data_IF_709128996212
#
_entry.id   IF_709128996212
#
_cell.length_a   1.000
_cell.length_b   1.000
_cell.length_c   1.000
_cell.angle_alpha   90.00
_cell.angle_beta   90.00
_cell.angle_gamma   90.00
#
_symmetry.space_group_name_H-M   'P 1'
#
loop_
_entity.id
_entity.type
_entity.pdbx_description
1 polymer ?
#
# COMPACT_ATOMS: atom_id res chain seq x y z
N UNK A 1 31.08 -18.70 -25.83
CA UNK A 1 30.38 -17.81 -24.83
C UNK A 1 29.28 -17.59 -25.13
N UNK A 2 28.77 -16.61 -26.35
CA UNK A 2 27.59 -16.41 -26.62
C UNK A 2 26.63 -17.79 -26.40
N UNK A 3 26.56 -18.71 -26.65
CA UNK A 3 25.48 -19.54 -26.39
C UNK A 3 25.46 -20.22 -24.83
N UNK A 4 26.19 -20.28 -23.98
CA UNK A 4 25.75 -20.23 -22.49
C UNK A 4 25.34 -18.86 -21.90
N UNK A 5 25.70 -17.33 -22.91
CA UNK A 5 24.97 -16.55 -21.83
C UNK A 5 23.17 -16.56 -22.98
N UNK A 6 22.93 -17.13 -24.09
CA UNK A 6 21.96 -16.93 -24.29
C UNK A 6 20.92 -18.11 -23.63
N UNK A 7 21.25 -19.19 -23.12
CA UNK A 7 21.44 -20.47 -22.51
C UNK A 7 20.48 -19.91 -20.64
N UNK A 8 21.29 -18.85 -20.15
CA UNK A 8 21.44 -18.40 -18.98
C UNK A 8 20.10 -17.46 -18.73
N UNK A 9 19.90 -16.65 -19.84
CA UNK A 9 18.94 -15.78 -20.53
C UNK A 9 17.72 -16.37 -20.26
N UNK A 10 17.29 -17.39 -21.64
CA UNK A 10 16.21 -18.25 -21.40
C UNK A 10 15.78 -19.09 -20.31
N UNK A 11 16.69 -19.23 -19.33
CA UNK A 11 16.33 -20.35 -17.83
C UNK A 11 15.60 -19.28 -17.43
N UNK A 12 16.17 -17.42 -17.41
CA UNK A 12 15.29 -16.84 -16.59
C UNK A 12 14.06 -15.58 -17.01
N UNK A 13 13.35 -16.48 -18.34
CA UNK A 13 12.97 -15.68 -19.02
C UNK A 13 11.32 -15.71 -18.17
N UNK A 14 10.56 -16.53 -17.50
CA UNK A 14 9.27 -16.35 -17.23
C UNK A 14 9.29 -15.28 -15.80
N UNK A 15 10.48 -15.97 -15.13
CA UNK A 15 11.00 -15.14 -13.71
C UNK A 15 10.92 -13.53 -14.23
N UNK A 16 11.50 -12.98 -15.00
CA UNK A 16 11.42 -11.73 -15.25
C UNK A 16 10.25 -11.23 -15.98
N UNK A 17 9.54 -11.73 -16.73
CA UNK A 17 8.35 -11.61 -17.38
C UNK A 17 7.54 -11.37 -16.44
N UNK A 18 7.47 -12.08 -15.19
CA UNK A 18 6.63 -12.15 -14.06
C UNK A 18 6.62 -10.82 -12.92
N UNK A 19 7.76 -10.35 -13.21
CA UNK A 19 8.24 -9.32 -12.17
C UNK A 19 8.00 -7.83 -12.86
N UNK A 20 7.98 -7.93 -14.70
CA UNK A 20 7.97 -6.64 -15.28
C UNK A 20 6.64 -6.85 -15.66
N UNK A 21 5.42 -7.56 -15.41
CA UNK A 21 4.03 -7.44 -15.83
C UNK A 21 3.58 -6.88 -14.55
N UNK A 22 4.20 -6.85 -13.29
CA UNK A 22 3.85 -6.38 -12.08
C UNK A 22 3.86 -5.52 -11.97
N UNK A 23 5.33 -4.67 -12.35
CA UNK A 23 5.69 -2.98 -12.50
C UNK A 23 4.95 -2.70 -13.92
N UNK A 24 4.31 -3.41 -14.21
CA UNK A 24 3.12 -3.08 -15.43
C UNK A 24 1.79 -2.85 -14.93
N UNK A 25 1.56 -3.64 -14.10
CA UNK A 25 -0.22 -3.93 -13.37
C UNK A 25 0.16 -2.41 -12.42
N UNK A 26 0.82 -1.85 -11.89
CA UNK A 26 0.91 -0.45 -10.74
C UNK A 26 0.71 -1.51 -9.41
N UNK A 27 -0.16 -0.69 -8.65
CA UNK A 27 -0.17 -0.53 -7.37
C UNK A 27 -1.23 -1.78 -7.05
N UNK A 28 -2.43 -2.26 -7.55
CA UNK A 28 -3.28 -3.01 -7.05
C UNK A 28 -2.75 -4.83 -7.31
N UNK A 29 -1.04 -5.37 -7.70
CA UNK A 29 -0.81 -6.06 -7.49
C UNK A 29 0.16 -6.34 -6.74
N UNK A 30 1.03 -5.07 -6.06
CA UNK A 30 2.30 -5.18 -4.80
C UNK A 30 2.48 -5.66 -3.92
N UNK A 31 0.76 -5.96 -2.89
CA UNK A 31 0.58 -6.83 -1.99
C UNK A 31 1.84 -8.14 -1.61
N UNK A 32 1.75 -9.20 -3.06
CA UNK A 32 1.47 -10.51 -3.26
C UNK A 32 3.44 -10.30 -3.82
N UNK A 33 3.92 -10.15 -4.46
CA UNK A 33 4.95 -9.60 -5.31
C UNK A 33 6.71 -10.20 -4.13
N UNK A 34 6.85 -11.14 -3.67
CA UNK A 34 7.88 -11.91 -3.01
C UNK A 34 8.91 -11.48 -3.89
N UNK A 35 9.47 -9.76 -3.37
CA UNK A 35 10.78 -9.40 -3.09
C UNK A 35 11.85 -10.22 -3.56
N UNK A 36 11.82 -10.24 -4.80
CA UNK A 36 13.08 -11.02 -6.01
C UNK A 36 13.68 -10.33 -7.04
N UNK A 37 14.18 -9.29 -6.85
CA UNK A 37 14.40 -8.12 -8.60
C UNK A 37 15.64 -9.07 -8.56
N UNK A 38 16.10 -10.12 -8.29
CA UNK A 38 17.65 -10.65 -8.36
C UNK A 38 17.66 -11.03 -9.76
N UNK A 39 16.75 -12.08 -10.57
CA UNK A 39 16.22 -12.92 -11.77
C UNK A 39 16.72 -11.50 -12.78
N UNK A 40 15.76 -10.35 -12.87
CA UNK A 40 16.09 -8.79 -13.27
C UNK A 40 17.07 -8.54 -13.53
N UNK A 41 18.14 -8.14 -12.46
CA UNK A 41 19.25 -7.58 -12.77
C UNK A 41 20.19 -8.41 -13.15
N UNK A 42 20.31 -10.19 -12.53
CA UNK A 42 21.35 -10.97 -12.84
C UNK A 42 21.69 -11.38 -14.89
N UNK A 43 20.59 -10.60 -15.38
CA UNK A 43 20.38 -10.99 -16.95
C UNK A 43 21.19 -9.35 -17.02
N UNK A 44 21.42 -8.44 -17.01
CA UNK A 44 21.37 -7.09 -17.33
C UNK A 44 23.03 -7.05 -18.11
N UNK A 45 24.17 -8.22 -17.55
CA UNK A 45 25.45 -8.25 -17.89
C UNK A 45 24.98 -8.95 -19.10
N UNK A 46 25.07 -10.25 -18.97
CA UNK A 46 24.64 -11.18 -20.26
C UNK A 46 24.12 -10.39 -21.82
N UNK A 47 22.79 -9.78 -21.40
CA UNK A 47 22.41 -8.97 -22.61
C UNK A 47 22.94 -8.18 -23.05
N UNK A 48 23.81 -7.00 -21.97
CA UNK A 48 24.58 -5.97 -22.69
C UNK A 48 25.77 -6.52 -23.58
N UNK A 49 26.35 -8.11 -22.69
CA UNK A 49 27.84 -8.14 -23.86
C UNK A 49 27.44 -8.55 -25.03
N UNK A 50 26.16 -10.09 -25.01
CA UNK A 50 25.51 -9.89 -26.62
C UNK A 50 25.60 -9.09 -27.44
N UNK A 51 24.53 -7.52 -27.13
CA UNK A 51 24.58 -6.79 -27.84
C UNK A 51 25.85 -5.93 -28.56
N UNK A 52 27.04 -6.02 -27.48
CA UNK A 52 28.17 -5.40 -28.11
C UNK A 52 29.20 -6.26 -29.19
N UNK A 53 28.99 -7.70 -28.98
CA UNK A 53 29.37 -8.66 -29.98
C UNK A 53 28.26 -9.17 -31.22
N UNK A 54 27.00 -8.04 -31.11
CA UNK A 54 26.48 -8.67 -32.75
C UNK A 54 25.54 -9.79 -32.50
N UNK A 55 25.38 -10.52 -31.42
CA UNK A 55 24.67 -11.47 -31.54
C UNK A 55 23.13 -11.54 -31.10
N UNK A 56 22.61 -12.04 -32.39
CA UNK A 56 21.31 -11.79 -32.37
C UNK A 56 20.58 -13.19 -31.46
N UNK A 57 19.31 -12.56 -30.34
CA UNK A 57 19.25 -13.83 -29.44
C UNK A 57 17.73 -13.12 -29.64
N UNK A 58 16.53 -14.17 -30.01
CA UNK A 58 15.08 -13.96 -29.66
C UNK A 58 14.61 -13.37 -28.37
N UNK A 59 15.36 -14.31 -27.11
CA UNK A 59 15.56 -14.45 -25.87
C UNK A 59 16.27 -12.50 -25.41
N UNK A 60 17.28 -12.11 -25.98
CA UNK A 60 18.07 -10.94 -25.63
C UNK A 60 16.81 -9.54 -25.94
N UNK A 61 16.35 -10.17 -27.32
CA UNK A 61 15.45 -8.96 -27.61
C UNK A 61 14.35 -9.19 -26.65
N UNK A 62 13.42 -9.73 -26.72
CA UNK A 62 12.64 -9.97 -25.58
C UNK A 62 12.63 -9.41 -23.78
N UNK A 63 14.00 -9.89 -23.85
CA UNK A 63 14.53 -9.13 -22.06
C UNK A 63 14.87 -7.45 -22.25
N UNK A 64 15.16 -7.31 -23.83
CA UNK A 64 14.99 -5.61 -24.40
C UNK A 64 14.54 -4.93 -24.07
N UNK A 65 13.15 -5.89 -24.78
CA UNK A 65 11.18 -4.62 -24.75
C UNK A 65 11.27 -5.10 -23.21
N UNK A 66 10.99 -5.85 -22.34
CA UNK A 66 10.85 -5.93 -21.13
C UNK A 66 11.71 -4.85 -20.40
N UNK A 67 12.84 -4.22 -20.30
CA UNK A 67 13.42 -3.28 -19.77
C UNK A 67 12.81 -1.91 -20.30
N UNK A 68 12.77 -2.23 -21.61
CA UNK A 68 12.12 -0.63 -22.28
C UNK A 68 10.72 -0.66 -22.09
N UNK A 69 9.64 -1.42 -21.37
CA UNK A 69 8.66 -1.44 -21.00
C UNK A 69 8.31 -0.08 -19.44
N UNK A 70 9.79 -1.59 -18.79
CA UNK A 70 10.07 -0.45 -17.18
C UNK A 70 10.84 0.66 -17.11
N UNK A 71 11.50 1.40 -18.89
CA UNK A 71 11.57 2.67 -18.73
C UNK A 71 10.64 3.41 -19.15
N UNK A 72 9.51 3.16 -20.47
CA UNK A 72 8.34 4.13 -20.24
C UNK A 72 7.70 4.48 -18.99
N UNK A 73 7.54 2.98 -18.51
CA UNK A 73 7.02 2.83 -16.92
C UNK A 73 7.29 4.54 -15.72
N UNK A 74 8.37 4.39 -16.05
CA UNK A 74 9.19 5.24 -15.12
C UNK A 74 9.35 7.03 -15.50
N UNK A 75 9.65 7.09 -16.69
CA UNK A 75 8.94 8.47 -17.66
C UNK A 75 7.58 8.89 -17.33
N UNK A 76 6.30 8.29 -16.93
CA UNK A 76 4.93 8.21 -16.11
C UNK A 76 5.26 9.04 -15.41
N UNK A 77 5.77 7.70 -14.19
CA UNK A 77 5.53 7.47 -12.77
C UNK A 77 6.74 8.95 -11.90
N UNK A 78 7.11 9.58 -12.93
CA UNK A 78 8.34 10.74 -12.48
C UNK A 78 7.67 11.78 -12.09
N UNK A 79 6.33 12.33 -12.27
CA UNK A 79 5.75 13.59 -12.27
C UNK A 79 5.12 13.32 -10.96
N UNK A 80 4.69 12.32 -10.67
CA UNK A 80 3.90 12.34 -8.98
C UNK A 80 4.89 12.07 -8.17
N UNK A 81 6.27 11.77 -8.27
CA UNK A 81 7.15 11.89 -7.23
C UNK A 81 7.58 12.86 -7.13
N UNK A 82 7.34 13.98 -7.40
CA UNK A 82 7.05 15.52 -6.99
C UNK A 82 6.53 15.71 -5.42
N UNK A 83 5.47 15.05 -5.51
CA UNK A 83 4.80 15.20 -4.52
C UNK A 83 4.87 15.03 -2.97
N UNK A 84 5.72 13.52 -3.53
CA UNK A 84 6.40 12.46 -2.17
C UNK A 84 7.78 13.49 -1.83
N UNK A 85 8.48 13.44 -3.05
CA UNK A 85 9.45 14.43 -2.89
C UNK A 85 9.36 16.46 -1.93
N UNK A 86 8.43 16.68 -2.45
CA UNK A 86 7.90 17.83 -1.25
C UNK A 86 8.34 18.18 -0.02
N UNK A 87 7.63 16.69 0.45
CA UNK A 87 7.12 16.46 1.71
C UNK A 87 8.65 15.57 2.53
N UNK A 88 9.56 14.84 1.45
CA UNK A 88 10.98 14.62 2.26
C UNK A 88 11.68 15.85 2.00
N UNK A 89 11.50 16.62 1.31
CA UNK A 89 11.92 18.04 1.78
C UNK A 89 11.55 18.65 2.52
N UNK A 90 10.79 18.45 2.95
CA UNK A 90 10.40 19.29 4.29
C UNK A 90 10.48 18.65 5.67
N UNK A 91 10.68 17.19 5.66
CA UNK A 91 11.27 16.66 6.42
C UNK A 91 12.91 16.93 6.96
N UNK A 92 13.68 17.70 6.02
CA UNK A 92 15.03 17.85 6.04
C UNK A 92 15.99 16.55 5.55
N UNK A 93 15.09 15.82 4.87
CA UNK A 93 16.08 14.61 4.06
C UNK A 93 16.32 15.90 3.05
N UNK A 94 17.71 16.30 2.45
CA UNK A 94 18.09 17.04 2.38
C UNK A 94 18.51 16.86 0.00
N UNK A 95 18.70 17.84 -0.11
CA UNK A 95 18.74 17.79 -2.06
C UNK A 95 19.37 16.88 -2.77
N UNK A 96 20.36 15.69 -1.68
CA UNK A 96 20.83 14.74 -2.65
C UNK A 96 19.72 13.75 -3.13
N UNK A 97 18.73 13.78 -2.44
CA UNK A 97 17.75 13.04 -3.24
C UNK A 97 17.43 12.83 -4.69
N UNK A 98 17.16 14.26 -5.03
CA UNK A 98 16.48 14.44 -6.21
C UNK A 98 17.81 13.75 -7.02
N UNK A 99 19.16 14.11 -7.11
CA UNK A 99 20.22 14.11 -7.47
C UNK A 99 20.39 12.37 -7.97
N UNK A 100 19.72 11.68 -6.79
CA UNK A 100 19.98 10.16 -7.11
C UNK A 100 18.90 10.09 -7.85
N UNK A 101 17.93 10.06 -7.81
CA UNK A 101 16.77 9.37 -8.66
C UNK A 101 17.02 9.60 -10.14
N UNK A 102 17.09 11.07 -10.70
CA UNK A 102 18.09 11.88 -11.65
C UNK A 102 18.95 10.99 -12.21
N UNK A 103 20.05 10.65 -11.30
CA UNK A 103 21.35 9.92 -12.03
C UNK A 103 21.02 8.82 -12.28
N UNK A 104 19.99 7.80 -11.47
CA UNK A 104 20.07 6.55 -11.80
C UNK A 104 19.04 6.40 -12.80
N UNK A 105 17.94 7.04 -13.19
CA UNK A 105 17.26 6.94 -14.21
C UNK A 105 17.96 7.60 -15.56
N UNK A 106 19.26 8.52 -15.63
CA UNK A 106 20.28 8.62 -16.58
C UNK A 106 21.04 7.80 -17.02
N UNK A 107 21.86 6.66 -15.86
CA UNK A 107 22.54 5.84 -15.69
C UNK A 107 21.72 4.53 -16.88
N UNK A 108 20.46 4.38 -16.43
CA UNK A 108 19.65 3.16 -17.13
C UNK A 108 19.42 3.63 -18.49
N UNK A 109 18.72 5.05 -18.62
CA UNK A 109 18.83 5.69 -19.85
C UNK A 109 20.16 5.32 -20.59
N UNK A 110 21.24 5.81 -20.65
CA UNK A 110 22.46 5.07 -21.18
C UNK A 110 22.51 3.75 -21.44
N UNK A 111 22.58 2.96 -20.55
CA UNK A 111 22.38 1.51 -20.63
C UNK A 111 21.72 0.78 -21.69
N UNK A 112 20.00 1.43 -22.02
CA UNK A 112 19.50 1.48 -23.22
C UNK A 112 19.96 1.89 -23.83
N UNK A 113 20.31 2.58 -24.50
CA UNK A 113 20.60 3.46 -25.53
C UNK A 113 22.41 2.38 -25.93
N UNK A 114 22.91 1.93 -25.51
CA UNK A 114 23.30 0.81 -25.86
C UNK A 114 22.79 -0.25 -26.82
N UNK A 115 22.11 -1.32 -26.01
CA UNK A 115 20.67 -1.98 -26.57
C UNK A 115 19.90 -1.79 -27.95
N UNK A 116 19.75 -0.17 -28.03
CA UNK A 116 19.01 0.21 -28.77
C UNK A 116 20.06 1.28 -30.14
N UNK A 117 20.99 0.67 -29.98
CA UNK A 117 21.95 1.18 -30.74
C UNK A 117 22.19 0.11 -32.05
N UNK A 118 22.38 0.76 -33.46
CA UNK A 118 22.54 -0.27 -34.45
C UNK A 118 24.00 -0.39 -34.25
N UNK A 119 24.36 -1.91 -34.87
CA UNK A 119 26.16 -2.66 -34.22
C UNK A 119 27.26 -1.15 -34.50
N UNK A 120 26.94 -0.38 -35.93
CA UNK A 120 28.31 0.54 -35.64
C UNK A 120 28.21 1.72 -34.94
N UNK A 121 27.43 1.53 -33.65
CA UNK A 121 27.51 2.71 -33.40
C UNK A 121 27.34 2.27 -31.65
N UNK A 122 27.14 1.12 -31.50
CA UNK A 122 27.34 0.45 -30.04
C UNK A 122 28.62 0.49 -29.54
N UNK A 123 29.78 0.63 -29.74
CA UNK A 123 31.19 0.86 -29.09
C UNK A 123 30.74 2.20 -28.69
N UNK A 124 29.95 3.59 -29.23
CA UNK A 124 30.32 4.56 -28.99
C UNK A 124 29.41 4.86 -28.18
N UNK A 125 28.36 3.93 -28.25
CA UNK A 125 27.35 4.37 -27.17
C UNK A 125 27.79 3.36 -25.54
N UNK A 126 28.58 2.48 -25.64
CA UNK A 126 29.63 2.09 -24.51
C UNK A 126 30.13 2.60 -23.94
N UNK A 127 31.23 3.80 -24.30
CA UNK A 127 31.93 4.52 -24.08
C UNK A 127 31.49 5.66 -23.15
N UNK A 128 30.54 6.15 -24.04
CA UNK A 128 29.30 7.45 -23.34
C UNK A 128 28.39 6.49 -22.40
N UNK A 129 28.38 5.53 -21.95
CA UNK A 129 27.56 4.41 -21.06
C UNK A 129 28.67 4.78 -19.71
N UNK A 130 29.96 4.27 -19.77
CA UNK A 130 30.77 4.37 -19.20
C UNK A 130 31.09 5.66 -18.30
N UNK A 131 31.52 6.42 -19.02
CA UNK A 131 31.60 7.72 -18.99
C UNK A 131 30.75 8.64 -18.04
N UNK A 132 29.19 8.04 -18.42
CA UNK A 132 28.45 9.23 -17.37
C UNK A 132 27.93 8.40 -16.62
N UNK A 133 27.94 7.06 -16.05
CA UNK A 133 27.77 6.14 -15.01
C UNK A 133 28.46 6.91 -14.11
N UNK A 134 30.28 6.98 -14.12
CA UNK A 134 31.44 7.28 -13.50
C UNK A 134 31.08 8.89 -13.05
N UNK A 135 30.60 9.97 -13.76
CA UNK A 135 30.35 11.47 -13.70
C UNK A 135 29.21 11.34 -12.94
N UNK A 136 28.38 10.53 -13.68
CA UNK A 136 26.66 10.94 -12.34
C UNK A 136 26.97 10.21 -11.13
N UNK A 137 27.81 9.90 -10.59
CA UNK A 137 28.05 9.33 -8.63
C UNK A 137 28.27 7.87 -8.89
N UNK A 138 27.92 6.79 -9.99
CA UNK A 138 28.28 5.97 -10.14
C UNK A 138 27.46 4.43 -9.27
N UNK A 139 27.72 3.54 -8.66
CA UNK A 139 27.07 3.17 -8.01
C UNK A 139 26.38 3.87 -6.52
N UNK A 140 27.30 4.86 -5.94
CA UNK A 140 26.86 5.72 -4.91
C UNK A 140 25.75 6.07 -4.68
N UNK A 141 24.68 6.25 -5.73
CA UNK A 141 23.01 6.38 -5.75
C UNK A 141 22.78 5.33 -5.34
N UNK A 142 23.04 4.12 -5.44
CA UNK A 142 22.38 3.28 -5.17
C UNK A 142 22.56 3.06 -3.58
N UNK A 143 23.81 3.12 -3.93
CA UNK A 143 23.94 3.11 -1.69
C UNK A 143 23.42 4.18 -0.80
N UNK A 144 23.22 5.32 -1.73
CA UNK A 144 22.66 6.35 -0.87
C UNK A 144 20.89 5.84 -1.05
N UNK A 145 20.66 5.63 -1.86
CA UNK A 145 19.04 4.99 -2.10
C UNK A 145 18.80 4.23 -1.12
N UNK A 146 19.70 2.62 -0.71
CA UNK A 146 19.82 1.90 0.36
C UNK A 146 20.05 2.40 1.78
N UNK A 147 20.79 3.45 1.82
CA UNK A 147 20.74 4.02 3.07
C UNK A 147 18.91 4.95 3.30
N UNK A 148 18.61 5.30 2.55
CA UNK A 148 17.54 6.33 2.89
C UNK A 148 16.66 4.94 3.20
N UNK A 149 16.28 3.94 2.49
CA UNK A 149 15.46 2.77 2.95
C UNK A 149 15.67 2.52 4.17
N UNK A 150 16.61 1.65 4.65
CA UNK A 150 17.11 1.24 5.92
C UNK A 150 17.00 2.62 6.82
N UNK A 151 17.26 3.20 6.78
CA UNK A 151 17.39 4.29 8.07
C UNK A 151 19.43 4.59 8.20
N UNK A 152 19.91 3.94 7.21
CA UNK A 152 21.45 3.99 7.89
C UNK A 152 22.09 5.42 7.03
N UNK A 153 21.26 6.61 7.53
CA UNK A 153 21.22 7.91 7.22
C UNK A 153 21.42 8.81 8.19
N UNK A 154 22.04 9.82 7.95
CA UNK A 154 22.70 10.90 8.93
C UNK A 154 21.42 11.49 9.86
N UNK A 155 20.38 11.52 9.47
CA UNK A 155 19.05 11.68 9.92
C UNK A 155 18.13 10.97 11.08
N UNK A 156 19.23 9.40 10.82
CA UNK A 156 18.65 8.28 11.61
C UNK A 156 17.02 7.72 11.69
N UNK A 157 15.69 8.42 10.21
CA UNK A 157 14.74 8.07 10.01
C UNK A 157 14.53 7.61 8.61
N UNK A 158 14.76 6.43 7.98
CA UNK A 158 14.33 6.30 7.06
C UNK A 158 13.12 6.75 6.01
N UNK A 159 13.05 7.10 4.72
CA UNK A 159 12.03 7.37 3.97
C UNK A 159 10.68 6.73 3.77
N UNK A 160 10.91 5.33 4.21
CA UNK A 160 9.60 4.87 4.48
C UNK A 160 9.43 5.66 5.81
N UNK A 161 9.71 5.69 6.59
CA UNK A 161 8.76 6.11 8.37
C UNK A 161 7.95 7.75 7.68
N UNK A 162 9.15 8.23 6.79
CA UNK A 162 8.83 10.04 6.82
C UNK A 162 7.51 9.67 5.61
N UNK A 163 7.29 8.62 4.60
CA UNK A 163 6.02 8.30 3.95
C UNK A 163 5.22 7.92 4.89
N UNK A 164 4.65 6.78 5.36
CA UNK A 164 4.09 6.19 6.80
C UNK A 164 3.13 7.44 7.48
N UNK A 165 4.29 8.38 8.25
CA UNK A 165 3.79 9.32 8.88
C UNK A 165 2.87 10.29 7.85
N UNK A 166 3.38 10.26 6.44
CA UNK A 166 2.88 12.37 5.80
C UNK A 166 1.52 11.49 5.60
N UNK A 167 1.59 10.32 5.14
CA UNK A 167 0.40 9.46 4.38
C UNK A 167 -0.48 8.90 5.41
N UNK A 168 -0.69 9.07 6.85
CA UNK A 168 -1.58 8.97 7.76
C UNK A 168 -1.39 7.39 8.06
N UNK A 169 -0.49 6.86 7.20
CA UNK A 169 -0.81 5.36 7.46
C UNK A 169 -1.90 4.67 6.35
N UNK A 170 -1.93 5.42 5.04
CA UNK A 170 -2.88 5.02 4.03
C UNK A 170 -1.71 3.84 3.17
N UNK A 171 -2.48 2.53 3.29
CA UNK A 171 -2.02 0.83 2.62
C UNK A 171 -1.39 1.43 1.43
N UNK A 172 -2.34 2.11 0.62
CA UNK A 172 -2.23 2.19 -0.74
C UNK A 172 -1.29 3.06 -1.53
N UNK A 173 -1.33 4.33 -0.28
CA UNK A 173 -0.11 5.10 -0.98
C UNK A 173 1.23 5.06 -0.58
N UNK A 174 1.14 4.00 0.68
CA UNK A 174 2.82 3.46 0.83
C UNK A 174 3.18 2.40 0.11
N UNK A 175 2.18 1.50 -0.24
CA UNK A 175 2.72 0.11 -1.14
C UNK A 175 2.67 1.02 -2.67
N UNK A 176 2.31 2.17 -2.68
CA UNK A 176 2.55 2.89 -4.46
C UNK A 176 4.05 3.67 -4.18
N UNK A 177 4.46 4.02 -2.77
CA UNK A 177 5.67 4.73 -2.84
C UNK A 177 6.70 3.24 -2.64
N UNK A 178 6.60 1.85 -2.32
CA UNK A 178 7.17 1.23 -2.17
C UNK A 178 7.95 0.66 -3.65
N UNK A 179 5.83 0.39 -4.30
CA UNK A 179 6.70 -0.09 -5.72
C UNK A 179 7.69 1.24 -6.82
N UNK A 180 7.69 2.28 -6.37
CA UNK A 180 8.18 2.97 -6.99
C UNK A 180 9.88 2.54 -6.99
N UNK A 181 10.29 2.43 -5.37
CA UNK A 181 11.41 2.48 -4.65
C UNK A 181 12.26 1.35 -5.42
N UNK A 182 11.02 0.15 -5.39
CA UNK A 182 11.60 -1.19 -6.13
C UNK A 182 11.89 -0.79 -7.64
N UNK A 183 11.06 -0.16 -8.57
CA UNK A 183 11.61 0.09 -9.66
C UNK A 183 12.76 1.33 -10.46
N UNK A 184 13.37 1.96 -8.85
CA UNK A 184 14.19 2.96 -9.10
C UNK A 184 15.57 1.74 -8.63
N UNK A 185 15.27 0.58 -7.28
CA UNK A 185 16.10 -0.35 -7.48
C UNK A 185 16.61 -1.06 -8.49
N UNK A 186 15.36 -1.33 -9.12
CA UNK A 186 15.45 -2.41 -10.46
C UNK A 186 16.31 -1.78 -11.67
N UNK A 187 15.91 0.11 -12.17
CA UNK A 187 17.01 0.35 -13.20
C UNK A 187 18.25 0.23 -12.70
N UNK A 188 18.72 0.88 -11.45
CA UNK A 188 20.26 1.15 -11.41
C UNK A 188 20.55 0.24 -10.64
N UNK A 189 20.13 -1.66 -10.81
CA UNK A 189 20.48 -2.83 -10.57
C UNK A 189 20.85 -3.21 -11.51
N UNK A 190 20.50 -2.79 -12.98
CA UNK A 190 20.73 -3.15 -13.96
C UNK A 190 21.78 -2.06 -14.84
N UNK A 191 21.96 -0.92 -14.60
CA UNK A 191 22.89 0.05 -14.91
C UNK A 191 24.05 -0.58 -14.30
N UNK A 192 23.96 -0.81 -13.11
CA UNK A 192 25.50 -1.23 -12.19
C UNK A 192 25.83 -2.55 -12.78
N UNK A 193 25.39 -3.34 -12.79
CA UNK A 193 25.55 -4.94 -13.52
C UNK A 193 26.21 -4.94 -14.86
N UNK A 194 25.36 -3.94 -15.93
CA UNK A 194 26.46 -3.20 -17.43
C UNK A 194 27.59 -2.78 -16.95
N UNK A 195 27.83 -2.07 -16.10
CA UNK A 195 29.01 -1.18 -16.02
C UNK A 195 30.01 -2.14 -15.68
N UNK A 196 29.70 -2.99 -14.48
CA UNK A 196 30.49 -4.01 -13.81
C UNK A 196 31.31 -4.80 -15.15
N UNK A 197 30.18 -5.30 -15.73
CA UNK A 197 30.21 -6.54 -17.02
C UNK A 197 31.27 -5.98 -18.10
N UNK A 198 31.16 -4.64 -18.38
CA UNK A 198 31.89 -3.64 -19.93
C UNK A 198 33.12 -3.12 -19.21
N UNK A 199 33.26 -2.87 -17.92
CA UNK A 199 34.72 -2.76 -17.23
C UNK A 199 35.18 -3.76 -16.96
N UNK A 200 35.10 -5.12 -17.19
CA UNK A 200 35.93 -6.54 -17.15
C UNK A 200 36.29 -6.47 -16.26
N UNK A 201 35.31 -6.48 -15.02
CA UNK A 201 36.34 -6.55 -13.27
C UNK A 201 35.42 -8.18 -12.66
N UNK A 202 36.31 -8.99 -12.34
CA UNK A 202 36.36 -10.24 -11.84
C UNK A 202 34.94 -10.53 -10.68
N UNK A 203 34.69 -8.98 -10.43
CA UNK A 203 33.55 -9.01 -8.89
C UNK A 203 32.58 -8.96 -9.56
N UNK A 204 32.17 -9.05 -10.71
CA UNK A 204 30.09 -9.35 -11.21
C UNK A 204 29.39 -10.53 -10.43
N UNK A 205 29.85 -11.85 -9.99
CA UNK A 205 28.91 -12.38 -9.49
C UNK A 205 28.74 -12.02 -7.24
N UNK A 206 30.00 -11.51 -7.01
CA UNK A 206 29.80 -10.99 -5.72
C UNK A 206 29.72 -9.75 -5.30
N UNK A 207 29.15 -8.95 -6.42
CA UNK A 207 28.50 -7.54 -6.56
C UNK A 207 27.19 -8.21 -6.41
N UNK A 208 26.96 -9.12 -7.76
CA UNK A 208 25.24 -9.32 -7.91
C UNK A 208 24.88 -9.93 -6.44
N UNK A 209 25.89 -11.13 -5.66
CA UNK A 209 25.13 -11.80 -5.08
C UNK A 209 24.56 -10.76 -3.28
N UNK A 210 25.76 -9.13 -3.41
CA UNK A 210 25.98 -8.50 -2.06
C UNK A 210 24.61 -7.99 -2.64
N UNK A 211 24.10 -6.98 -3.46
CA UNK A 211 22.47 -6.45 -4.07
C UNK A 211 22.10 -7.52 -4.17
N UNK A 212 21.83 -8.85 -4.06
CA UNK A 212 20.81 -9.66 -3.51
C UNK A 212 20.72 -9.60 -2.15
N UNK A 213 21.46 -9.67 -1.48
CA UNK A 213 21.20 -9.69 -0.04
C UNK A 213 20.33 -8.33 0.45
N UNK A 214 21.06 -7.62 -0.16
CA UNK A 214 20.60 -5.49 0.18
C UNK A 214 18.53 -5.34 -0.05
N UNK A 215 18.62 -5.99 -1.76
CA UNK A 215 17.23 -6.13 -1.90
C UNK A 215 16.11 -7.17 -0.69
N UNK A 216 16.74 -8.26 -0.40
CA UNK A 216 16.05 -8.66 0.70
C UNK A 216 15.81 -7.99 2.46
N UNK A 217 16.83 -6.74 2.35
CA UNK A 217 16.82 -5.81 3.25
C UNK A 217 15.50 -4.76 2.80
N UNK A 218 16.22 -4.08 1.94
CA UNK A 218 14.71 -3.30 1.35
C UNK A 218 13.38 -3.75 1.37
N UNK A 219 13.30 -5.30 0.95
CA UNK A 219 11.99 -5.67 0.66
C UNK A 219 11.17 -6.12 2.20
N UNK A 220 11.96 -6.21 3.54
CA UNK A 220 11.80 -6.71 4.76
C UNK A 220 11.26 -5.43 5.37
N UNK A 221 12.07 -4.20 5.08
CA UNK A 221 11.65 -3.05 5.35
C UNK A 221 10.51 -2.52 5.04
N UNK A 222 10.50 -3.10 3.90
CA UNK A 222 8.94 -2.12 3.31
C UNK A 222 7.75 -3.01 4.09
N UNK A 223 7.85 -4.57 3.95
CA UNK A 223 7.09 -5.48 4.71
C UNK A 223 5.97 -4.73 5.94
N UNK A 224 7.18 -4.84 6.80
CA UNK A 224 6.96 -3.85 8.51
C UNK A 224 6.50 -2.80 8.31
N UNK A 225 6.14 -2.16 7.39
CA UNK A 225 5.55 -0.56 7.55
C UNK A 225 4.18 -0.57 6.49
N UNK A 226 4.08 -1.91 5.65
CA UNK A 226 2.82 -2.41 4.83
C UNK A 226 2.33 -2.89 5.96
N UNK A 227 2.79 -3.74 7.17
CA UNK A 227 1.94 -4.61 7.85
C UNK A 227 1.58 -3.59 9.17
N UNK A 228 2.39 -2.42 9.55
CA UNK A 228 1.93 -1.54 10.24
C UNK A 228 0.94 -0.69 9.69
N UNK A 229 0.48 -0.65 8.21
CA UNK A 229 -0.38 0.52 8.20
C UNK A 229 -1.70 -0.89 8.57
N UNK A 230 -1.50 -2.04 7.90
CA UNK A 230 -2.91 -2.88 7.94
C UNK A 230 -3.07 -3.27 9.47
N UNK A 231 -2.00 -3.28 10.49
CA UNK A 231 -2.29 -3.68 11.84
C UNK A 231 -2.88 -2.35 12.94
N UNK A 232 -2.36 -1.43 12.77
CA UNK A 232 -2.79 -0.61 12.82
C UNK A 232 -4.35 0.57 12.97
N UNK A 233 -4.62 0.04 11.51
CA UNK A 233 -5.90 0.26 10.76
C UNK A 233 -7.08 0.80 12.08
N UNK A 234 -7.32 -0.06 12.98
CA UNK A 234 -8.31 0.72 13.98
C UNK A 234 -8.16 1.97 14.32
N UNK A 235 -7.19 1.88 15.08
CA UNK A 235 -6.50 3.02 15.91
C UNK A 235 -6.13 4.06 14.88
N UNK A 236 -5.94 3.83 13.71
CA UNK A 236 -5.80 5.30 12.49
C UNK A 236 -7.41 5.43 12.22
N UNK A 237 -8.25 4.48 12.38
CA UNK A 237 -9.63 4.94 11.84
C UNK A 237 -10.15 6.02 12.38
N UNK A 238 -9.94 5.68 14.07
CA UNK A 238 -10.41 6.44 14.95
C UNK A 238 -10.25 8.08 14.82
N UNK A 239 -9.10 7.92 14.91
CA UNK A 239 -8.42 9.51 14.42
C UNK A 239 -8.68 10.18 13.24
N UNK A 240 -8.71 9.54 12.17
CA UNK A 240 -9.12 9.70 10.76
C UNK A 240 -10.40 10.49 11.02
N UNK A 241 -11.53 9.54 11.48
CA UNK A 241 -13.23 9.65 11.61
C UNK A 241 -13.51 11.10 12.88
N UNK A 242 -12.40 10.92 13.80
CA UNK A 242 -12.70 12.39 14.84
C UNK A 242 -12.12 13.75 13.82
N UNK A 243 -11.16 13.12 13.09
CA UNK A 243 -10.86 14.80 12.48
C UNK A 243 -11.54 15.01 11.43
N UNK A 244 -12.61 13.87 10.60
CA UNK A 244 -13.11 14.36 9.88
C UNK A 244 -14.50 14.63 10.38
N UNK A 245 -15.62 14.19 11.87
CA UNK A 245 -16.23 14.63 12.26
C UNK A 245 -16.12 16.28 12.57
N UNK A 246 -15.09 16.29 13.30
CA UNK A 246 -14.76 17.81 13.87
C UNK A 246 -14.82 19.17 12.90
N UNK A 247 -14.56 18.47 11.41
CA UNK A 247 -14.53 19.56 10.13
C UNK A 247 -15.29 19.62 9.59
N UNK A 248 -16.42 19.02 9.72
CA UNK A 248 -17.74 18.50 9.17
C UNK A 248 -19.18 18.83 9.60
N UNK A 249 -19.18 19.95 10.79
CA UNK A 249 -20.00 20.26 11.95
C UNK A 249 -21.48 20.75 10.92
N UNK A 250 -21.76 21.31 10.03
CA UNK A 250 -22.35 21.32 9.19
C UNK A 250 -23.24 20.62 8.50
N UNK A 251 -22.97 19.50 8.53
CA UNK A 251 -23.35 18.02 7.83
C UNK A 251 -25.28 17.48 8.61
N UNK A 252 -25.80 16.93 8.01
CA UNK A 252 -26.58 16.24 8.30
C UNK A 252 -25.91 15.05 9.26
N UNK A 253 -26.83 14.02 10.07
CA UNK A 253 -26.19 13.16 10.53
C UNK A 253 -26.02 11.85 9.45
N UNK A 254 -27.07 11.87 8.07
CA UNK A 254 -27.01 11.04 7.11
C UNK A 254 -26.00 11.59 6.12
N UNK A 255 -25.54 12.60 5.84
CA UNK A 255 -24.24 12.84 4.88
C UNK A 255 -23.16 12.57 5.93
N UNK A 256 -22.94 12.52 7.12
CA UNK A 256 -21.89 12.66 7.82
C UNK A 256 -21.43 11.49 7.93
N UNK A 257 -22.79 10.57 8.20
CA UNK A 257 -22.71 8.67 8.31
C UNK A 257 -22.14 8.54 6.66
N UNK A 258 -22.82 8.90 5.60
CA UNK A 258 -22.15 8.17 4.20
C UNK A 258 -20.89 8.74 3.78
N UNK A 259 -20.44 10.01 4.71
CA UNK A 259 -19.27 10.97 4.40
C UNK A 259 -17.75 9.80 5.05
N UNK A 260 -18.52 9.43 5.98
CA UNK A 260 -17.61 8.49 6.90
C UNK A 260 -17.19 7.21 6.20
N UNK A 261 -18.14 6.74 5.93
CA UNK A 261 -18.17 5.69 5.09
C UNK A 261 -17.42 5.54 3.82
N UNK A 262 -17.42 6.15 2.83
CA UNK A 262 -16.69 6.69 1.70
C UNK A 262 -15.38 7.16 2.16
N UNK A 263 -15.14 7.50 3.23
CA UNK A 263 -13.40 7.88 3.70
C UNK A 263 -12.86 6.59 4.00
N UNK A 264 -13.63 5.87 5.34
CA UNK A 264 -12.70 4.60 5.29
C UNK A 264 -13.10 3.28 4.00
N UNK A 265 -14.06 3.30 3.33
CA UNK A 265 -14.09 2.48 2.16
C UNK A 265 -12.52 3.04 1.28
N UNK A 266 -12.50 3.94 1.46
CA UNK A 266 -11.37 4.27 0.34
C UNK A 266 -10.03 4.23 0.98
N UNK A 267 -9.74 4.64 1.94
CA UNK A 267 -8.52 4.17 2.77
C UNK A 267 -8.37 2.66 2.96
N UNK A 268 -9.30 2.07 3.90
CA UNK A 268 -8.91 0.93 3.95
C UNK A 268 -9.96 0.04 3.23
N UNK A 269 -9.75 -0.38 2.18
CA UNK A 269 -10.54 -0.71 0.96
C UNK A 269 -10.80 -2.59 1.53
N UNK A 270 -9.76 -3.31 2.43
CA UNK A 270 -10.20 -4.50 2.57
C UNK A 270 -10.66 -4.62 3.79
N UNK A 271 -11.25 -3.76 4.49
CA UNK A 271 -12.24 -3.34 5.82
C UNK A 271 -13.45 -3.79 5.08
N UNK A 272 -14.82 -4.67 6.00
CA UNK A 272 -15.73 -3.94 5.58
C UNK A 272 -16.06 -3.02 7.28
N UNK A 273 -17.27 -2.11 7.21
CA UNK A 273 -17.43 -0.72 7.54
C UNK A 273 -19.01 -1.01 8.22
N UNK A 274 -19.28 -0.09 9.13
CA UNK A 274 -20.54 -0.16 9.63
C UNK A 274 -20.80 1.32 10.40
N UNK A 275 -21.95 2.16 10.01
CA UNK A 275 -21.73 3.80 10.64
C UNK A 275 -23.14 3.64 11.71
N UNK A 276 -23.23 4.44 11.94
CA UNK A 276 -24.39 4.82 13.11
C UNK A 276 -23.86 6.76 13.57
N UNK A 277 -24.91 7.40 13.49
CA UNK A 277 -24.82 8.81 13.20
C UNK A 277 -25.94 9.57 14.27
N UNK A 278 -26.08 9.46 15.14
CA UNK A 278 -27.59 9.82 15.77
C UNK A 278 -27.57 11.10 17.52
N UNK A 279 -28.51 11.67 17.53
CA UNK A 279 -28.45 12.30 18.76
C UNK A 279 -29.13 11.95 19.87
N UNK A 280 -28.67 11.57 20.61
CA UNK A 280 -29.35 11.45 22.25
C UNK A 280 -30.67 11.84 22.45
N UNK A 281 -31.14 11.27 23.11
CA UNK A 281 -32.78 11.27 23.59
C UNK A 281 -32.54 12.55 24.57
N UNK A 282 -33.66 13.64 24.18
CA UNK A 282 -34.08 14.59 25.06
C UNK A 282 -35.07 15.05 26.14
N UNK A 283 -34.59 14.81 27.41
CA UNK A 283 -35.65 14.78 28.50
C UNK A 283 -34.79 14.74 29.96
N UNK A 284 -36.27 15.11 30.66
CA UNK A 284 -35.75 15.02 32.01
C UNK A 284 -35.48 13.87 32.76
N UNK A 285 -36.31 12.76 32.28
CA UNK A 285 -36.56 11.43 32.87
C UNK A 285 -35.40 10.29 31.81
N UNK A 286 -35.06 10.84 31.21
CA UNK A 286 -33.88 10.06 29.99
C UNK A 286 -32.91 9.38 30.82
N UNK A 287 -32.41 7.94 31.33
CA UNK A 287 -31.36 7.47 31.77
C UNK A 287 -30.17 7.56 30.58
N UNK A 288 -29.08 8.90 30.61
CA UNK A 288 -27.75 9.12 30.01
C UNK A 288 -27.46 7.88 29.84
N UNK A 289 -27.22 6.26 29.97
CA UNK A 289 -26.79 5.61 30.19
C UNK A 289 -27.77 3.73 28.89
N UNK A 290 -29.27 4.26 29.21
CA UNK A 290 -29.82 3.06 28.16
C UNK A 290 -30.38 3.23 27.41
N UNK A 291 -30.08 4.23 26.60
CA UNK A 291 -30.61 4.07 24.96
C UNK A 291 -29.76 3.71 24.13
N UNK A 292 -28.11 3.08 23.93
CA UNK A 292 -27.37 2.54 23.42
C UNK A 292 -27.44 1.70 24.00
N UNK A 293 -26.38 0.16 23.34
CA UNK A 293 -25.64 -0.66 23.82
C UNK A 293 -24.69 -1.42 22.69
N UNK A 294 -23.61 -1.21 23.04
CA UNK A 294 -22.64 -1.90 21.86
C UNK A 294 -21.47 -3.24 22.60
N UNK A 295 -21.67 -4.30 22.10
CA UNK A 295 -20.97 -5.46 22.37
C UNK A 295 -20.00 -5.79 21.40
N UNK A 296 -19.03 -6.95 21.72
CA UNK A 296 -18.25 -7.11 20.92
C UNK A 296 -16.79 -6.18 20.72
N UNK A 297 -15.58 -6.66 19.24
CA UNK A 297 -14.57 -5.60 20.26
C UNK A 297 -13.78 -4.66 19.05
N UNK A 298 -14.40 -5.19 17.91
CA UNK A 298 -14.15 -4.46 16.15
C UNK A 298 -15.11 -3.00 16.21
N UNK A 299 -14.85 -2.05 17.09
CA UNK A 299 -15.66 -0.81 17.35
C UNK A 299 -14.86 0.11 17.82
N UNK A 300 -15.41 1.39 17.63
CA UNK A 300 -14.80 2.93 18.51
C UNK A 300 -16.12 3.57 18.09
N UNK A 301 -16.27 4.69 19.36
CA UNK A 301 -17.33 5.90 19.65
C UNK A 301 -16.36 6.71 19.33
N UNK A 302 -16.49 7.98 18.14
CA UNK A 302 -16.25 8.86 18.16
C UNK A 302 -16.12 10.64 18.40
N UNK A 303 -15.47 10.88 19.64
CA UNK A 303 -15.70 12.12 20.37
C UNK A 303 -16.12 13.06 20.04
N UNK A 304 -17.76 13.40 20.20
CA UNK A 304 -17.63 15.11 19.53
C UNK A 304 -17.91 16.24 20.13
N UNK A 305 -17.83 17.38 19.49
CA UNK A 305 -18.06 18.38 20.13
C UNK A 305 -19.26 18.83 20.96
N UNK A 306 -20.33 18.62 20.46
CA UNK A 306 -21.26 17.91 20.57
C UNK A 306 -22.03 17.08 21.40
N UNK A 307 -22.17 17.05 22.84
CA UNK A 307 -22.12 16.25 23.60
C UNK A 307 -23.38 15.52 23.25
N UNK A 308 -24.47 15.50 22.45
CA UNK A 308 -25.66 15.00 22.25
C UNK A 308 -25.14 13.95 20.81
N UNK A 309 -24.06 14.57 20.28
CA UNK A 309 -23.96 13.60 18.78
C UNK A 309 -23.35 12.28 19.22
N UNK A 310 -23.81 11.13 18.91
CA UNK A 310 -22.90 9.59 18.52
C UNK A 310 -22.76 9.72 17.53
N UNK A 311 -21.49 8.98 17.59
CA UNK A 311 -20.83 8.36 15.84
C UNK A 311 -20.24 7.50 16.34
N UNK A 312 -20.92 5.86 16.28
CA UNK A 312 -20.25 4.40 16.48
C UNK A 312 -19.92 4.24 15.15
N UNK A 313 -18.86 3.99 14.98
CA UNK A 313 -17.94 3.05 13.91
C UNK A 313 -18.07 1.36 14.31
N UNK A 314 -18.24 0.47 13.56
CA UNK A 314 -17.69 -1.15 13.83
C UNK A 314 -16.97 -1.42 12.05
N UNK A 315 -16.65 -2.30 12.54
CA UNK A 315 -15.86 -2.95 11.73
C UNK A 315 -15.09 -4.82 11.26
N UNK A 316 -15.57 -4.99 10.14
CA UNK A 316 -14.70 -6.92 10.53
C UNK A 316 -13.58 -6.73 9.12
N UNK A 317 -12.20 -7.03 9.04
CA UNK A 317 -11.78 -7.40 8.38
C UNK A 317 -11.24 -8.27 7.16
N UNK A 318 -12.70 -9.58 7.82
CA UNK A 318 -12.86 -11.06 7.29
C UNK A 318 -14.10 -10.91 7.95
N UNK A 319 -14.86 -10.96 7.43
CA UNK A 319 -16.49 -10.83 7.53
C UNK A 319 -16.60 -12.26 6.84
N UNK A 320 -17.79 -12.91 7.84
CA UNK A 320 -18.87 -13.60 7.92
C UNK A 320 -20.09 -14.23 7.56
N UNK A 321 -20.88 -14.70 6.85
CA UNK A 321 -22.07 -14.28 6.79
C UNK A 321 -23.10 -14.60 8.21
N UNK A 322 -23.99 -14.35 7.83
CA UNK A 322 -24.67 -14.53 9.12
C UNK A 322 -26.03 -14.81 8.87
N UNK A 323 -26.97 -16.16 10.16
CA UNK A 323 -27.95 -16.27 9.90
C UNK A 323 -29.25 -15.40 10.95
N UNK A 324 -29.59 -14.79 9.45
CA UNK A 324 -30.38 -13.55 9.71
C UNK A 324 -31.86 -13.86 9.90
N UNK A 325 -32.18 -14.95 10.04
CA UNK A 325 -33.35 -15.46 10.77
C UNK A 325 -33.23 -15.99 11.71
N UNK A 326 -32.14 -17.15 12.18
CA UNK A 326 -31.93 -17.05 13.29
C UNK A 326 -32.21 -15.63 14.55
N UNK A 327 -31.33 -14.80 13.84
CA UNK A 327 -31.12 -13.33 14.38
C UNK A 327 -32.78 -12.60 14.63
N UNK A 328 -33.69 -12.86 13.59
CA UNK A 328 -34.57 -12.44 13.72
C UNK A 328 -35.63 -12.95 14.79
N UNK A 329 -35.77 -14.23 14.88
CA UNK A 329 -36.22 -15.28 15.88
C UNK A 329 -35.76 -14.82 17.42
N UNK A 330 -34.40 -14.48 17.13
CA UNK A 330 -34.08 -14.22 18.73
C UNK A 330 -34.53 -13.06 19.34
N UNK A 331 -35.03 -12.28 18.30
CA UNK A 331 -35.27 -10.79 18.95
C UNK A 331 -36.71 -11.09 19.04
N UNK A 332 -37.45 -11.41 18.24
CA UNK A 332 -38.99 -11.87 17.93
C UNK A 332 -39.68 -12.81 19.63
N UNK A 333 -38.84 -13.22 20.20
CA UNK A 333 -39.31 -14.51 21.22
C UNK A 333 -38.60 -13.72 22.68
N UNK A 334 -38.26 -12.51 22.22
CA UNK A 334 -38.38 -11.90 23.63
C UNK A 334 -39.83 -10.86 24.25
N UNK A 335 -40.15 -11.27 25.10
CA UNK A 335 -41.34 -10.77 25.48
C UNK A 335 -40.77 -9.16 26.10
N UNK A 336 -40.17 -9.21 26.72
CA UNK A 336 -39.31 -7.54 27.57
C UNK A 336 -38.12 -7.21 27.37
N UNK A 337 -37.86 -5.84 25.89
CA UNK A 337 -36.98 -6.00 25.19
C UNK A 337 -35.99 -4.28 25.84
N UNK A 338 -34.87 -4.39 26.52
CA UNK A 338 -34.34 -3.53 26.74
C UNK A 338 -32.97 -3.46 25.65
N UNK A 339 -32.67 -2.36 25.41
CA UNK A 339 -31.86 -2.22 24.51
C UNK A 339 -30.02 -2.66 24.67
N UNK A 340 -29.80 -3.13 26.52
CA UNK A 340 -28.53 -3.48 27.07
C UNK A 340 -28.74 -5.00 26.65
N UNK A 341 -30.45 -6.02 26.76
CA UNK A 341 -30.26 -6.93 27.37
C UNK A 341 -30.15 -7.35 26.05
N UNK A 342 -30.99 -7.30 24.98
CA UNK A 342 -30.72 -7.49 23.65
C UNK A 342 -29.68 -7.75 22.80
N UNK A 343 -29.05 -6.78 23.11
CA UNK A 343 -27.34 -6.52 22.46
C UNK A 343 -26.50 -7.46 23.32
N UNK A 344 -26.78 -7.89 24.51
CA UNK A 344 -25.85 -9.04 25.21
C UNK A 344 -26.66 -10.10 24.72
N UNK A 345 -27.96 -10.99 24.21
CA UNK A 345 -28.28 -12.00 24.03
C UNK A 345 -28.07 -11.98 22.60
N UNK A 346 -27.81 -11.23 21.72
CA UNK A 346 -27.40 -11.34 20.40
C UNK A 346 -25.73 -11.62 20.62
N UNK A 347 -25.44 -10.85 21.21
CA UNK A 347 -24.05 -11.37 21.29
C UNK A 347 -23.65 -12.80 21.48
N UNK A 348 -23.91 -13.37 23.08
CA UNK A 348 -23.59 -14.65 23.17
C UNK A 348 -24.11 -15.76 22.82
N UNK A 349 -25.41 -15.32 21.89
CA UNK A 349 -25.77 -16.74 20.87
C UNK A 349 -25.43 -16.48 19.90
N UNK A 350 -24.65 -15.48 19.34
CA UNK A 350 -23.81 -14.86 18.16
C UNK A 350 -22.57 -14.71 18.20
N UNK A 351 -21.47 -15.62 19.07
CA UNK A 351 -20.20 -15.35 19.32
C UNK A 351 -19.23 -14.73 18.39
N UNK A 352 -18.40 -13.84 18.40
CA UNK A 352 -17.24 -12.97 17.26
C UNK A 352 -18.59 -12.48 16.95
N UNK A 353 -19.41 -11.68 17.28
CA UNK A 353 -19.81 -10.55 16.62
C UNK A 353 -19.74 -8.96 17.12
N UNK A 354 -20.22 -8.50 16.57
CA UNK A 354 -20.39 -6.71 17.02
C UNK A 354 -22.14 -6.87 17.18
N UNK A 355 -22.60 -6.29 17.55
CA UNK A 355 -23.90 -5.82 18.13
C UNK A 355 -23.74 -4.44 18.37
N UNK A 356 -24.75 -4.07 18.10
CA UNK A 356 -25.31 -2.21 18.39
C UNK A 356 -26.58 -2.31 18.39
N UNK A 357 -27.65 -2.20 19.14
CA UNK A 357 -28.67 -1.71 19.52
C UNK A 357 -29.02 -0.29 20.27
N UNK A 358 -29.70 0.27 19.28
CA UNK A 358 -30.29 2.42 20.01
C UNK A 358 -31.53 2.48 19.42
N UNK A 359 -32.02 2.85 20.85
CA UNK A 359 -33.61 3.07 21.16
C UNK A 359 -34.02 3.96 19.47
N UNK A 360 -35.24 3.76 19.31
CA UNK A 360 -35.90 4.35 18.12
C UNK A 360 -36.12 5.78 18.90
N UNK A 361 -36.67 5.74 19.87
CA UNK A 361 -35.99 7.64 20.61
C UNK A 361 -34.89 8.41 20.55
N UNK A 362 -33.70 7.66 19.72
CA UNK A 362 -32.69 8.61 19.32
C UNK A 362 -33.16 9.39 18.39
N UNK A 363 -32.73 10.61 18.43
CA UNK A 363 -32.95 11.69 17.06
C UNK A 363 -32.25 11.60 15.80
N UNK A 364 -32.35 12.02 14.93
CA UNK A 364 -31.76 11.83 13.20
C UNK A 364 -31.37 10.33 13.32
N UNK A 365 -31.47 9.32 13.74
CA UNK A 365 -30.81 8.20 13.44
C UNK A 365 -30.63 8.51 11.98
N UNK A 366 -29.28 7.85 11.64
CA UNK A 366 -28.72 8.05 10.32
C UNK A 366 -27.31 6.86 10.73
N UNK A 367 -27.46 6.25 9.39
CA UNK A 367 -26.69 4.97 9.44
C UNK A 367 -25.72 4.59 7.44
N UNK A 368 -24.76 4.01 7.54
CA UNK A 368 -24.28 3.65 6.19
C UNK A 368 -23.52 2.57 6.43
N UNK A 369 -23.15 1.80 5.57
CA UNK A 369 -22.38 0.82 5.65
C UNK A 369 -21.39 -0.04 4.18
N UNK A 370 -20.78 -0.60 4.77
CA UNK A 370 -20.12 -1.18 3.05
C UNK A 370 -20.19 -2.37 3.11
N UNK A 371 -20.78 -3.24 4.06
CA UNK A 371 -20.56 -4.43 4.19
C UNK A 371 -21.72 -5.48 3.08
N UNK A 372 -21.50 -6.45 2.36
CA UNK A 372 -22.46 -7.06 1.22
C UNK A 372 -23.79 -7.10 2.11
N UNK A 373 -25.34 -7.72 1.83
CA UNK A 373 -26.29 -7.49 2.41
C UNK A 373 -26.25 -8.57 3.29
N UNK A 374 -25.44 -10.24 2.87
CA UNK A 374 -25.11 -11.38 3.59
C UNK A 374 -24.53 -11.33 5.18
N UNK A 375 -23.57 -10.39 4.93
CA UNK A 375 -22.19 -10.08 5.59
C UNK A 375 -22.69 -9.38 7.51
N UNK A 376 -23.95 -8.68 7.04
CA UNK A 376 -24.75 -7.22 7.59
C UNK A 376 -26.20 -7.13 7.90
N UNK A 377 -26.78 -7.63 9.25
CA UNK A 377 -28.03 -7.79 9.91
C UNK A 377 -28.23 -6.23 10.23
N UNK A 378 -29.06 -5.43 9.58
CA UNK A 378 -29.93 -4.55 9.89
C UNK A 378 -31.72 -4.50 10.10
N UNK A 379 -32.05 -4.41 11.46
CA UNK A 379 -33.79 -4.17 11.19
C UNK A 379 -34.37 -3.14 12.31
N UNK A 380 -35.09 -2.30 11.93
CA UNK A 380 -36.11 -1.54 12.68
C UNK A 380 -36.63 -2.31 13.71
N UNK A 381 -36.70 -2.46 14.53
CA UNK A 381 -37.75 -3.02 15.63
C UNK A 381 -38.45 -1.85 16.35
N UNK A 382 -39.63 -2.08 16.85
CA UNK A 382 -40.57 -1.11 17.10
C UNK A 382 -40.09 -0.08 18.09
N UNK A 383 -39.09 -0.61 19.25
CA UNK A 383 -38.03 0.54 20.38
C UNK A 383 -36.96 0.46 20.13
N UNK A 384 -36.16 -0.05 19.05
CA UNK A 384 -34.65 -0.13 18.90
C UNK A 384 -34.41 -0.36 17.23
N UNK A 385 -33.14 0.44 16.80
CA UNK A 385 -32.45 -0.69 15.83
C UNK A 385 -31.15 -1.32 16.52
N UNK A 386 -31.54 -2.63 15.61
CA UNK A 386 -30.02 -3.22 16.12
C UNK A 386 -28.72 -3.40 14.79
N UNK A 387 -28.04 -3.59 14.79
CA UNK A 387 -26.90 -4.02 13.73
C UNK A 387 -25.97 -5.26 14.04
N UNK A 388 -25.80 -6.06 13.33
CA UNK A 388 -25.06 -7.03 13.61
C UNK A 388 -23.92 -7.68 12.68
N UNK A 389 -22.63 -7.75 12.84
CA UNK A 389 -21.89 -8.16 11.85
C UNK A 389 -21.12 -9.18 12.31
N UNK A 390 -20.11 -10.05 11.93
CA UNK A 390 -19.43 -10.69 12.38
C UNK A 390 -18.13 -9.58 13.07
N UNK A 391 -17.01 -10.12 13.71
CA UNK A 391 -15.71 -9.15 14.31
C UNK A 391 -14.75 -9.17 13.23
#
# INVERSE_FOLDING_TARGET
MAEGLQKLIASKKDVVENVMEVFEQGTEVLASIAGDLFPVFSIAAPIVKLALDNVESKEAEYMKEQFQRVRERLEVVSEEIQRINDEVRKSGMDAAYFSVEENITNQFRKYMDILNAKPKFREAKKKQFLDHFSKSGGDKNLHTLYGAVTGDSFSGESVLEITLNYEQKSRRAVEDFCARLKQLFCIGLIALMGHTALKGGDDEEELLRNWAEKMKVVQSKMNVIIEDCINSFPSQAEIDIKRLVRNHKDKSNQQLADMIIENLKGKYDWVSWSVRVFNSPKGLFTSKKDFQCATGKSRFQVPSSDENLNVVVSYSASPEPLDKAQLQQLVQDQKKVTVPGIAELVFEKTPKCVVHAVKTSCKEMAYSWSFQDELHFFEEFKNFYLFVHSS
#
